data_IF_013461748690
#
_entry.id   IF_013461748690
#
_cell.length_a   1.000
_cell.length_b   1.000
_cell.length_c   1.000
_cell.angle_alpha   90.00
_cell.angle_beta   90.00
_cell.angle_gamma   90.00
#
_symmetry.space_group_name_H-M   'P 1'
#
loop_
_entity.id
_entity.type
_entity.pdbx_description
1 polymer ?
#
# COMPACT_ATOMS: atom_id res chain seq x y z
N UNK A 1 -9.70 -20.77 3.74
CA UNK A 1 -9.76 -19.08 3.20
C UNK A 1 -8.48 -19.14 3.07
N UNK A 2 -7.16 -19.69 3.56
CA UNK A 2 -5.89 -19.51 3.24
C UNK A 2 -5.45 -20.53 1.98
N UNK A 3 -6.30 -21.60 1.52
CA UNK A 3 -5.90 -22.29 0.23
C UNK A 3 -5.17 -21.30 -0.79
N UNK A 4 -5.35 -20.71 -1.10
CA UNK A 4 -4.32 -19.87 -2.20
C UNK A 4 -2.92 -19.19 -1.61
N UNK A 5 -2.73 -19.31 -0.55
CA UNK A 5 -1.11 -19.12 -0.26
C UNK A 5 -0.07 -20.11 -0.44
N UNK A 6 -0.30 -21.37 -1.09
CA UNK A 6 0.04 -22.55 -1.26
C UNK A 6 1.06 -22.23 -2.93
N UNK A 7 -0.17 -21.70 -3.37
CA UNK A 7 -0.01 -21.64 -4.66
C UNK A 7 0.60 -20.22 -5.12
N UNK A 8 0.26 -19.08 -4.36
CA UNK A 8 1.43 -17.84 -4.06
C UNK A 8 2.99 -18.39 -4.05
N UNK A 9 3.28 -18.92 -2.80
CA UNK A 9 4.30 -19.52 -2.34
C UNK A 9 4.93 -20.31 -3.79
N UNK A 10 4.32 -21.43 -4.01
CA UNK A 10 4.61 -21.71 -5.20
C UNK A 10 5.20 -21.13 -6.40
N UNK A 11 4.54 -20.33 -6.84
CA UNK A 11 4.84 -19.08 -7.58
C UNK A 11 6.06 -17.99 -7.57
N UNK A 12 6.07 -17.96 -6.19
CA UNK A 12 7.23 -17.14 -6.07
C UNK A 12 8.36 -17.91 -6.09
N UNK A 13 8.58 -18.50 -5.60
CA UNK A 13 9.58 -20.01 -5.94
C UNK A 13 9.85 -20.14 -6.99
N UNK A 14 8.79 -20.36 -8.19
CA UNK A 14 9.35 -20.85 -9.52
C UNK A 14 9.97 -19.14 -10.31
N UNK A 15 9.33 -17.77 -9.82
CA UNK A 15 9.72 -16.33 -10.62
C UNK A 15 11.35 -16.57 -9.54
N UNK A 16 11.46 -17.20 -8.53
CA UNK A 16 13.24 -16.64 -7.92
C UNK A 16 14.12 -17.75 -8.54
N UNK A 17 13.55 -18.97 -9.17
CA UNK A 17 14.44 -19.70 -10.03
C UNK A 17 14.61 -19.29 -11.08
N UNK A 18 13.27 -18.24 -12.19
CA UNK A 18 13.20 -18.22 -13.34
C UNK A 18 14.48 -16.85 -13.39
N UNK A 19 14.58 -16.05 -12.58
CA UNK A 19 15.34 -14.89 -12.88
C UNK A 19 16.62 -14.84 -12.86
N UNK A 20 17.05 -16.56 -12.47
CA UNK A 20 18.39 -16.87 -12.14
C UNK A 20 19.17 -17.27 -13.40
N UNK A 21 17.79 -17.68 -14.40
CA UNK A 21 18.32 -18.04 -15.53
C UNK A 21 19.34 -17.65 -16.61
N UNK A 22 20.10 -17.61 -17.21
CA UNK A 22 20.34 -17.19 -18.65
C UNK A 22 19.79 -16.62 -19.38
N UNK A 23 18.33 -17.32 -19.74
CA UNK A 23 17.98 -17.02 -20.72
C UNK A 23 16.90 -15.83 -20.43
N UNK A 24 16.39 -15.99 -19.24
CA UNK A 24 15.34 -14.93 -19.16
C UNK A 24 16.11 -13.70 -18.83
N UNK A 25 17.34 -13.67 -18.08
CA UNK A 25 18.43 -12.80 -17.96
C UNK A 25 18.73 -11.66 -19.43
N UNK A 26 19.05 -12.39 -20.26
CA UNK A 26 19.03 -11.93 -21.81
C UNK A 26 17.68 -11.42 -22.65
N UNK A 27 16.64 -11.94 -21.70
CA UNK A 27 15.23 -11.19 -21.88
C UNK A 27 15.01 -10.05 -20.96
N UNK A 28 15.32 -8.52 -21.32
CA UNK A 28 15.32 -7.72 -20.60
C UNK A 28 13.52 -7.40 -19.98
N UNK A 29 13.11 -7.61 -20.70
CA UNK A 29 11.21 -7.34 -20.90
C UNK A 29 10.85 -7.94 -19.55
N UNK A 30 11.15 -9.45 -20.33
CA UNK A 30 10.98 -10.50 -19.39
C UNK A 30 11.38 -11.07 -17.88
N UNK A 31 12.57 -10.71 -17.81
CA UNK A 31 13.14 -10.01 -16.69
C UNK A 31 12.63 -9.23 -15.91
N UNK A 32 12.66 -7.54 -16.14
CA UNK A 32 11.84 -6.99 -15.67
C UNK A 32 10.50 -7.05 -15.09
N UNK A 33 9.39 -7.69 -16.07
CA UNK A 33 8.13 -8.44 -15.42
C UNK A 33 8.03 -9.24 -14.30
N UNK A 34 9.37 -10.59 -14.68
CA UNK A 34 8.81 -11.44 -13.37
C UNK A 34 9.67 -10.94 -11.85
N UNK A 35 10.74 -10.24 -11.84
CA UNK A 35 11.18 -8.97 -11.36
C UNK A 35 10.06 -8.34 -10.20
N UNK A 36 9.30 -7.50 -11.08
CA UNK A 36 7.75 -6.67 -10.90
C UNK A 36 7.03 -7.89 -9.81
N UNK A 37 6.70 -8.84 -10.57
CA UNK A 37 5.72 -10.26 -10.30
C UNK A 37 6.12 -10.72 -8.73
N UNK A 38 7.52 -11.30 -8.97
CA UNK A 38 8.22 -11.69 -7.69
C UNK A 38 8.00 -10.68 -6.35
N UNK A 39 8.49 -9.00 -6.42
CA UNK A 39 7.99 -8.11 -5.67
C UNK A 39 6.76 -8.10 -5.12
N UNK A 40 5.66 -8.10 -5.80
CA UNK A 40 4.65 -7.79 -5.84
C UNK A 40 3.63 -8.97 -4.52
N UNK A 41 4.46 -10.68 -4.59
CA UNK A 41 4.47 -11.69 -3.70
C UNK A 41 4.83 -11.32 -2.47
N UNK A 42 6.30 -10.73 -2.40
CA UNK A 42 7.11 -10.91 -1.36
C UNK A 42 6.54 -11.30 0.21
N UNK A 43 5.31 -9.71 -0.29
CA UNK A 43 4.90 -9.32 1.41
C UNK A 43 3.72 -10.70 1.89
N UNK A 44 3.36 -11.01 0.73
CA UNK A 44 2.11 -12.00 0.77
C UNK A 44 2.97 -13.54 1.26
N UNK A 45 3.99 -13.87 0.86
CA UNK A 45 5.24 -14.85 1.08
C UNK A 45 5.78 -15.03 2.56
N UNK A 46 6.56 -13.47 3.02
CA UNK A 46 6.77 -13.44 4.50
C UNK A 46 5.71 -13.29 4.89
N UNK A 47 4.44 -12.81 5.51
CA UNK A 47 3.43 -12.99 5.85
C UNK A 47 2.93 -14.56 6.47
N UNK A 48 2.96 -15.51 5.16
CA UNK A 48 2.31 -16.40 5.24
C UNK A 48 3.35 -17.24 6.03
N UNK A 49 4.48 -17.02 5.70
CA UNK A 49 6.08 -18.15 6.25
C UNK A 49 5.86 -17.56 7.84
N UNK A 50 5.53 -16.52 7.90
CA UNK A 50 5.51 -16.04 9.76
C UNK A 50 3.86 -16.65 10.69
N UNK A 51 3.26 -16.40 9.25
CA UNK A 51 1.68 -17.20 10.38
C UNK A 51 2.19 -18.86 10.71
N UNK A 52 2.83 -19.40 9.60
CA UNK A 52 3.19 -21.25 9.37
C UNK A 52 4.22 -21.32 10.54
N UNK A 53 5.33 -20.34 10.86
CA UNK A 53 5.82 -20.45 12.11
C UNK A 53 5.04 -19.75 13.23
N UNK A 54 4.23 -19.24 13.24
CA UNK A 54 3.33 -19.25 14.81
C UNK A 54 2.79 -20.66 15.13
N UNK A 55 2.55 -21.22 14.45
CA UNK A 55 1.32 -22.10 14.02
C UNK A 55 2.29 -23.74 15.06
N UNK A 56 3.87 -23.91 14.19
CA UNK A 56 4.69 -24.38 14.73
C UNK A 56 4.93 -24.63 16.00
N UNK A 57 5.22 -23.17 16.40
CA UNK A 57 5.42 -23.11 17.90
C UNK A 57 4.49 -23.02 18.82
N UNK A 58 3.17 -22.71 18.36
CA UNK A 58 2.08 -23.28 19.27
C UNK A 58 1.64 -24.52 19.14
N UNK A 59 1.92 -25.56 18.07
CA UNK A 59 2.11 -26.81 18.21
C UNK A 59 3.26 -27.70 19.57
N UNK A 60 4.49 -27.19 19.35
CA UNK A 60 5.84 -27.04 20.18
C UNK A 60 5.15 -27.19 21.79
N UNK A 61 4.59 -25.57 21.96
CA UNK A 61 4.11 -25.26 23.14
C UNK A 61 3.17 -26.58 23.85
N UNK A 62 2.14 -26.89 22.97
CA UNK A 62 0.85 -27.83 23.03
C UNK A 62 1.53 -28.75 23.75
N UNK A 63 2.67 -29.44 23.05
CA UNK A 63 3.30 -30.62 23.59
C UNK A 63 3.85 -30.65 24.84
N UNK A 64 4.63 -29.32 25.37
CA UNK A 64 5.41 -28.92 26.45
C UNK A 64 4.28 -28.83 28.04
N UNK A 65 3.16 -28.90 27.21
CA UNK A 65 1.96 -28.66 28.90
C UNK A 65 1.85 -29.90 29.31
N UNK A 66 2.14 -30.79 28.01
CA UNK A 66 2.67 -32.50 29.44
C UNK A 66 3.06 -32.92 30.21
N UNK A 67 4.30 -31.96 29.98
CA UNK A 67 5.57 -31.71 31.02
C UNK A 67 5.03 -31.10 32.55
N UNK A 68 5.05 -31.68 33.54
CA UNK A 68 4.64 -31.06 34.77
C UNK A 68 5.67 -29.71 35.11
N UNK A 69 6.75 -29.49 34.72
CA UNK A 69 7.99 -28.64 34.94
C UNK A 69 7.88 -27.54 33.78
N UNK A 70 7.34 -27.95 32.87
CA UNK A 70 7.24 -26.20 31.95
C UNK A 70 5.54 -26.03 31.42
N UNK A 71 4.55 -26.99 32.40
CA UNK A 71 3.48 -26.79 31.87
C UNK A 71 2.69 -24.69 32.00
N UNK A 72 3.19 -24.52 32.98
CA UNK A 72 3.02 -23.32 33.46
C UNK A 72 3.42 -21.95 32.27
N UNK A 73 4.94 -21.96 32.12
CA UNK A 73 5.34 -21.17 31.16
C UNK A 73 4.89 -21.75 29.49
N UNK A 74 4.33 -23.24 29.57
CA UNK A 74 3.75 -23.05 28.02
C UNK A 74 2.34 -22.83 28.08
N UNK A 75 1.80 -22.73 28.81
CA UNK A 75 0.61 -22.17 28.87
C UNK A 75 0.36 -20.64 28.86
N UNK A 76 1.58 -19.88 29.37
CA UNK A 76 1.50 -18.68 28.95
C UNK A 76 2.03 -18.34 27.76
N UNK A 77 2.83 -18.93 27.05
CA UNK A 77 2.93 -19.30 25.87
C UNK A 77 1.66 -19.47 24.60
N UNK A 78 1.11 -19.99 25.01
CA UNK A 78 0.45 -20.55 24.15
C UNK A 78 -0.81 -19.57 24.28
N UNK A 79 -1.04 -18.71 25.50
CA UNK A 79 -1.70 -17.44 25.12
C UNK A 79 -1.00 -16.22 24.64
N UNK A 80 -0.14 -16.06 24.48
CA UNK A 80 0.53 -15.07 23.43
C UNK A 80 0.62 -15.43 22.72
N UNK A 81 0.82 -16.55 21.58
CA UNK A 81 0.65 -17.01 20.28
C UNK A 81 -0.87 -16.92 19.99
N UNK A 82 -1.60 -17.17 20.69
CA UNK A 82 -2.79 -17.35 20.35
C UNK A 82 -3.01 -15.76 20.26
N UNK A 83 -2.83 -14.37 21.03
CA UNK A 83 -3.03 -13.65 20.25
C UNK A 83 -2.33 -13.06 19.13
N UNK A 84 -0.55 -13.37 18.94
CA UNK A 84 -0.38 -13.21 17.62
C UNK A 84 -0.96 -14.24 16.41
N UNK A 85 -1.49 -15.31 16.12
CA UNK A 85 -1.84 -15.86 14.97
C UNK A 85 -3.43 -14.76 14.76
N UNK A 86 -3.94 -14.46 15.55
CA UNK A 86 -5.42 -13.69 15.53
C UNK A 86 -5.04 -12.48 14.38
N UNK A 87 -3.46 -12.27 14.98
CA UNK A 87 -3.65 -10.89 14.06
C UNK A 87 -2.83 -11.47 12.94
N UNK A 88 -1.69 -12.08 12.85
CA UNK A 88 -1.32 -12.73 11.38
C UNK A 88 -2.88 -13.31 10.34
N UNK A 89 -3.74 -13.86 11.34
CA UNK A 89 -4.58 -14.31 10.38
C UNK A 89 -5.29 -12.88 9.52
N UNK A 90 -5.62 -12.18 10.31
CA UNK A 90 -6.02 -10.80 9.89
C UNK A 90 -5.47 -10.11 9.18
N UNK A 91 -4.13 -9.99 9.23
CA UNK A 91 -3.37 -9.73 8.18
C UNK A 91 -2.98 -10.12 6.87
N UNK A 92 -2.95 -11.46 6.86
CA UNK A 92 -3.27 -12.33 5.88
C UNK A 92 -4.59 -12.52 4.67
N UNK A 93 -5.95 -12.08 5.28
CA UNK A 93 -6.86 -11.39 4.71
C UNK A 93 -6.81 -10.37 4.10
N UNK A 94 -6.26 -9.37 4.97
CA UNK A 94 -6.37 -7.69 3.92
C UNK A 94 -5.31 -8.18 2.97
N UNK A 95 -3.91 -8.73 2.77
CA UNK A 95 -3.10 -8.96 1.67
C UNK A 95 -3.80 -10.02 0.65
N UNK A 96 -4.88 -10.78 0.74
CA UNK A 96 -5.36 -11.41 -0.17
C UNK A 96 -6.53 -10.72 -0.72
N UNK A 97 -6.91 -9.29 -0.10
CA UNK A 97 -7.82 -8.53 -1.26
C UNK A 97 -6.90 -7.87 -2.72
N UNK A 98 -8.04 -8.11 -3.64
CA UNK A 98 -7.74 -7.70 -4.80
C UNK A 98 -6.98 -6.12 -4.47
N UNK A 99 -5.26 -5.99 -5.06
CA UNK A 99 -5.27 -4.43 -5.30
C UNK A 99 -5.66 -4.09 -6.58
N UNK A 100 -6.03 -2.68 -6.62
CA UNK A 100 -6.81 -1.87 -7.72
C UNK A 100 -5.21 -1.93 -8.09
N UNK A 101 -5.34 -2.51 -9.79
CA UNK A 101 -4.29 -2.09 -10.91
C UNK A 101 -3.43 -0.71 -10.56
N UNK A 102 -4.71 0.09 -10.66
CA UNK A 102 -4.69 1.68 -10.11
C UNK A 102 -3.60 2.60 -9.26
N UNK A 103 -3.46 1.86 -8.08
CA UNK A 103 -3.36 2.30 -6.77
C UNK A 103 -1.76 2.71 -6.62
N UNK A 104 -0.99 2.45 -7.44
CA UNK A 104 0.10 2.51 -7.75
C UNK A 104 0.58 3.80 -8.66
N UNK A 105 -0.73 4.16 -9.46
CA UNK A 105 -0.36 5.25 -10.41
C UNK A 105 0.19 6.77 -9.44
N UNK A 106 0.39 7.67 -10.16
CA UNK A 106 0.88 9.15 -9.86
C UNK A 106 -0.83 9.86 -9.81
N UNK A 107 -0.86 10.93 -9.16
CA UNK A 107 -1.94 12.11 -9.56
C UNK A 107 -2.01 12.94 -9.87
N UNK A 108 -2.72 13.85 -10.87
CA UNK A 108 -2.73 15.15 -11.02
C UNK A 108 -3.91 15.58 -9.78
N UNK A 109 -3.87 16.78 -9.01
CA UNK A 109 -4.46 17.17 -8.21
C UNK A 109 -4.69 18.64 -8.30
N UNK A 110 -6.13 19.34 -8.27
CA UNK A 110 -6.85 20.60 -9.09
C UNK A 110 -7.29 21.15 -7.97
N UNK A 111 -7.04 22.52 -7.24
CA UNK A 111 -8.22 22.62 -6.66
C UNK A 111 -8.46 24.07 -7.03
N UNK A 112 -9.57 24.37 -6.69
CA UNK A 112 -10.57 25.70 -7.32
C UNK A 112 -10.74 26.41 -6.50
N UNK A 113 -10.95 27.62 -6.11
CA UNK A 113 -11.86 28.54 -5.49
C UNK A 113 -12.80 28.69 -6.11
N UNK A 114 -14.36 28.33 -5.39
CA UNK A 114 -15.50 28.27 -5.46
C UNK A 114 -15.91 28.85 -5.54
N UNK A 115 -17.36 28.84 -5.58
CA UNK A 115 -18.18 30.70 -5.53
C UNK A 115 -17.96 31.24 -4.02
N UNK A 116 -17.55 32.14 -3.70
CA UNK A 116 -17.32 33.26 -2.38
C UNK A 116 -16.37 34.13 -2.23
N UNK A 117 -16.13 34.65 -3.65
CA UNK A 117 -15.01 35.46 -3.64
C UNK A 117 -13.52 35.56 -3.08
N UNK A 118 -12.56 36.01 -2.65
CA UNK A 118 -11.50 36.16 -2.04
C UNK A 118 -11.51 34.82 -0.77
N UNK A 119 -12.44 34.76 0.11
CA UNK A 119 -12.38 34.09 0.85
C UNK A 119 -12.09 32.26 0.84
N UNK A 120 -12.78 31.68 -0.58
CA UNK A 120 -12.69 30.59 -1.30
C UNK A 120 -11.51 30.26 -1.65
N UNK A 121 -10.50 31.34 -2.26
CA UNK A 121 -9.56 31.30 -2.41
C UNK A 121 -8.37 31.21 -1.26
N UNK A 122 -8.72 31.72 -0.15
CA UNK A 122 -7.59 31.65 1.09
C UNK A 122 -7.97 29.93 1.58
N UNK A 123 -9.37 29.75 1.25
CA UNK A 123 -9.72 28.40 1.57
C UNK A 123 -8.87 27.00 0.50
N UNK A 124 -8.72 27.92 -0.95
CA UNK A 124 -7.72 26.53 -0.94
C UNK A 124 -6.45 26.45 -1.58
N UNK A 125 -6.05 28.16 -0.46
CA UNK A 125 -4.59 27.83 -0.17
C UNK A 125 -4.38 27.31 0.88
N UNK A 126 -5.21 27.05 1.91
CA UNK A 126 -5.19 26.35 3.04
C UNK A 126 -4.85 24.60 2.42
N UNK A 127 -6.31 24.42 1.76
CA UNK A 127 -6.50 22.93 1.28
C UNK A 127 -4.88 22.39 0.50
N UNK A 128 -4.56 23.62 -0.20
CA UNK A 128 -3.62 22.96 -1.29
C UNK A 128 -2.08 23.00 0.31
N UNK A 129 -2.01 23.29 0.77
CA UNK A 129 -0.90 23.23 2.15
C UNK A 129 -1.11 22.00 2.72
N UNK A 130 -2.85 21.57 3.05
CA UNK A 130 -2.67 20.53 3.52
C UNK A 130 -2.54 19.47 2.82
N UNK A 131 -3.04 19.13 1.95
CA UNK A 131 -2.30 18.12 0.84
C UNK A 131 -0.78 18.14 0.48
N UNK A 132 -0.20 18.95 0.23
CA UNK A 132 1.10 19.27 -0.12
C UNK A 132 2.25 18.76 1.68
N UNK A 133 1.70 19.02 2.99
CA UNK A 133 1.87 18.76 4.08
C UNK A 133 1.86 16.62 4.12
N UNK A 134 0.65 16.26 3.84
CA UNK A 134 0.10 15.19 3.61
C UNK A 134 0.97 14.05 3.06
N UNK A 135 1.19 14.50 1.89
CA UNK A 135 2.31 14.07 0.89
C UNK A 135 3.38 14.15 1.48
N UNK A 136 4.18 14.80 1.84
CA UNK A 136 5.74 15.25 2.37
C UNK A 136 5.75 13.86 3.83
N UNK A 137 4.43 14.09 4.60
CA UNK A 137 4.68 12.95 5.39
C UNK A 137 4.61 11.63 5.01
N UNK A 138 3.79 11.22 4.00
CA UNK A 138 3.66 9.69 3.14
C UNK A 138 5.24 9.73 2.30
N UNK A 139 6.49 10.56 2.10
CA UNK A 139 7.25 10.49 1.17
C UNK A 139 6.71 10.43 -0.28
N UNK A 140 5.58 11.16 -0.60
CA UNK A 140 5.40 11.50 -1.74
C UNK A 140 6.05 12.80 -2.54
N UNK A 141 6.39 12.57 -3.54
CA UNK A 141 6.88 13.56 -4.34
C UNK A 141 5.44 15.03 -4.94
N UNK A 142 5.83 16.02 -4.93
CA UNK A 142 4.81 16.70 -5.32
C UNK A 142 5.21 17.72 -6.43
N UNK A 143 5.05 18.36 -7.30
CA UNK A 143 5.74 18.49 -8.21
C UNK A 143 4.38 19.76 -9.06
N UNK A 144 4.60 21.11 -8.66
CA UNK A 144 3.79 21.75 -8.97
C UNK A 144 3.80 21.85 -10.52
N UNK A 145 2.32 22.23 -11.04
CA UNK A 145 2.04 22.39 -12.33
C UNK A 145 1.76 23.62 -12.74
N UNK A 146 0.63 23.91 -12.01
CA UNK A 146 0.46 25.58 -12.33
C UNK A 146 -0.19 26.18 -11.13
N UNK A 147 -0.25 27.21 -10.80
CA UNK A 147 -0.78 27.85 -9.67
C UNK A 147 -1.25 29.45 -10.10
N UNK A 148 -2.01 29.87 -9.96
CA UNK A 148 -2.95 31.16 -9.95
C UNK A 148 -3.56 32.08 -8.84
N UNK A 149 -2.26 33.15 -8.21
CA UNK A 149 -2.82 33.38 -6.50
C UNK A 149 -3.74 34.72 -6.94
N UNK A 150 -4.15 35.13 -5.72
CA UNK A 150 -4.71 36.28 -5.95
C UNK A 150 -3.70 37.53 -4.87
N UNK A 151 -4.30 38.66 -4.98
CA UNK A 151 -3.55 39.79 -4.68
C UNK A 151 -3.43 39.71 -2.84
N UNK A 152 -4.22 38.66 -2.25
CA UNK A 152 -4.51 38.45 -0.55
C UNK A 152 -3.83 37.33 0.05
N UNK A 153 -2.92 36.75 -1.17
CA UNK A 153 -2.09 35.23 -0.69
C UNK A 153 -3.08 34.12 -1.28
N UNK A 154 -4.52 34.16 -1.31
CA UNK A 154 -5.05 33.45 -1.87
C UNK A 154 -5.22 32.48 -2.84
N UNK A 155 -5.53 31.20 -3.68
CA UNK A 155 -5.35 30.71 -4.85
C UNK A 155 -7.07 30.30 -5.43
N UNK A 156 -6.66 30.71 -6.40
CA UNK A 156 -7.79 30.94 -7.59
C UNK A 156 -7.96 29.67 -8.20
N UNK A 157 -6.49 29.24 -8.68
CA UNK A 157 -6.86 27.74 -9.20
C UNK A 157 -5.01 27.38 -8.50
N UNK A 158 -5.07 25.45 -8.44
CA UNK A 158 -3.73 24.89 -8.23
C UNK A 158 -3.91 23.84 -9.04
N UNK A 159 -2.48 23.49 -9.72
CA UNK A 159 -2.85 21.93 -10.56
C UNK A 159 -1.32 21.58 -10.38
N UNK A 160 -1.11 20.53 -9.53
CA UNK A 160 0.01 19.83 -9.18
C UNK A 160 0.01 18.35 -9.09
N UNK A 161 1.34 17.40 -9.23
CA UNK A 161 1.08 16.50 -9.91
C UNK A 161 1.71 15.55 -8.25
N UNK A 162 1.21 14.44 -7.75
CA UNK A 162 1.46 13.62 -6.39
C UNK A 162 2.01 11.89 -7.13
N UNK A 163 3.42 12.14 -7.06
CA UNK A 163 3.68 10.89 -7.31
C UNK A 163 4.55 10.20 -6.08
N UNK A 164 4.39 8.54 -6.55
CA UNK A 164 4.61 7.49 -5.00
C UNK A 164 4.03 6.24 -5.05
N UNK A 165 4.37 5.51 -4.50
CA UNK A 165 3.84 3.95 -4.09
C UNK A 165 2.43 3.95 -3.44
N UNK A 166 1.18 3.73 -3.68
CA UNK A 166 -0.22 3.64 -3.08
C UNK A 166 -0.61 5.37 -3.01
N UNK A 167 -0.29 6.15 -4.04
CA UNK A 167 -0.52 7.64 -3.90
C UNK A 167 -2.18 7.65 -4.82
N UNK A 168 -2.36 6.99 -5.28
CA UNK A 168 -3.77 6.91 -6.16
C UNK A 168 -4.52 6.14 -5.39
N UNK A 169 -4.24 5.06 -4.39
CA UNK A 169 -5.11 4.28 -3.35
C UNK A 169 -5.37 5.23 -1.50
N UNK A 170 -4.67 6.22 -1.14
CA UNK A 170 -5.17 6.92 -0.76
C UNK A 170 -6.02 8.52 -1.10
N UNK A 171 -5.51 8.63 -2.24
CA UNK A 171 -6.46 10.21 -2.82
C UNK A 171 -7.43 9.80 -3.41
N UNK A 172 -7.71 8.75 -4.14
CA UNK A 172 -8.85 8.31 -4.92
C UNK A 172 -10.20 8.99 -4.31
N UNK A 173 -10.10 8.85 -2.65
CA UNK A 173 -11.49 9.38 -2.27
C UNK A 173 -12.12 10.64 -1.91
N UNK A 174 -10.55 11.73 -2.34
CA UNK A 174 -10.26 12.81 -1.81
C UNK A 174 -11.13 13.62 -2.44
N UNK A 175 -11.90 13.37 -3.43
CA UNK A 175 -12.97 14.01 -4.68
C UNK A 175 -14.09 14.11 -4.24
N UNK A 176 -15.01 15.51 -4.96
CA UNK A 176 -16.11 15.51 -5.31
C UNK A 176 -16.57 15.70 -6.43
N UNK A 177 -15.61 15.40 -7.11
CA UNK A 177 -15.23 15.11 -9.39
C UNK A 177 -14.19 14.21 -9.94
N UNK A 178 -14.39 13.23 -9.87
CA UNK A 178 -13.35 12.76 -10.89
C UNK A 178 -13.48 12.46 -12.18
N UNK A 179 -12.74 13.41 -12.77
CA UNK A 179 -12.20 13.18 -14.49
C UNK A 179 -10.92 11.77 -14.40
N UNK A 180 -11.60 10.81 -14.83
CA UNK A 180 -10.35 9.65 -15.64
C UNK A 180 -10.25 9.99 -16.48
N UNK A 181 -8.68 10.51 -17.68
CA UNK A 181 -8.71 10.38 -18.35
C UNK A 181 -7.21 9.42 -18.49
N UNK A 182 -6.87 8.59 -19.44
CA UNK A 182 -5.56 8.05 -19.39
C UNK A 182 -4.61 8.72 -19.71
N UNK A 183 -3.45 8.13 -19.36
CA UNK A 183 -2.41 7.45 -17.88
C UNK A 183 -2.73 8.51 -17.05
N UNK A 184 -3.28 9.44 -16.16
CA UNK A 184 -3.24 10.33 -15.58
C UNK A 184 -4.27 10.77 -15.14
N UNK A 185 -4.83 10.19 -13.76
CA UNK A 185 -5.99 10.19 -12.85
C UNK A 185 -6.01 12.17 -12.72
N UNK A 186 -7.18 13.22 -13.00
CA UNK A 186 -7.45 14.05 -12.52
C UNK A 186 -8.25 14.06 -10.85
N UNK A 187 -7.28 14.91 -9.85
CA UNK A 187 -8.48 14.40 -9.12
C UNK A 187 -8.87 16.11 -8.89
N UNK A 188 -10.44 16.71 -9.05
CA UNK A 188 -10.43 17.89 -8.76
C UNK A 188 -11.33 18.05 -7.62
N UNK A 189 -11.44 18.53 -7.09
CA UNK A 189 -11.73 19.50 -5.47
C UNK A 189 -12.17 20.82 -5.88
N UNK A 190 -13.87 20.71 -5.60
CA UNK A 190 -14.71 21.88 -6.35
C UNK A 190 -15.04 22.77 -4.63
#
# INVERSE_FOLDING_TARGET
>A
MFEKYPLIVSRYEELSEAIVQPDIIADTARYQAYLKERAALEEQVTAWQSYQSLLRHRAQAQEMLSDPDLHEMAAEELQSLAAQIAEAEQQLRILLLPRDPDDDHSIIMEIRGGAGGEESCLFAAELMRMYIRYAERHHFRVEPISTTETELGGIKEAVFSIAGSGVFARMKYELSLIHISEPTRHLRIS
#
